data_IF_850058683392
#
_entry.id   IF_850058683392
#
_cell.length_a   1.000
_cell.length_b   1.000
_cell.length_c   1.000
_cell.angle_alpha   90.00
_cell.angle_beta   90.00
_cell.angle_gamma   90.00
#
_symmetry.space_group_name_H-M   'P 1'
#
loop_
_entity.id
_entity.type
_entity.pdbx_description
1 polymer ?
#
# COMPACT_ATOMS: atom_id res chain seq x y z
N UNK A 1 -34.12 -30.20 21.55
CA UNK A 1 -34.40 -28.24 21.98
C UNK A 1 -33.66 -27.72 22.01
N UNK A 2 -32.12 -27.89 22.34
CA UNK A 2 -31.20 -27.06 21.92
C UNK A 2 -30.79 -26.47 20.98
N UNK A 3 -31.06 -27.49 19.73
CA UNK A 3 -30.97 -27.06 18.54
C UNK A 3 -32.19 -25.83 17.70
N UNK A 4 -33.29 -26.07 18.34
CA UNK A 4 -34.35 -25.54 18.46
C UNK A 4 -34.32 -23.76 18.90
N UNK A 5 -33.80 -23.93 20.32
CA UNK A 5 -33.23 -22.48 21.08
C UNK A 5 -32.67 -21.78 19.72
N UNK A 6 -31.45 -22.13 19.51
CA UNK A 6 -30.57 -21.70 18.87
C UNK A 6 -31.25 -20.86 17.67
N UNK A 7 -31.78 -21.64 16.79
CA UNK A 7 -32.64 -21.59 15.94
C UNK A 7 -33.77 -20.35 15.90
N UNK A 8 -34.49 -20.31 17.01
CA UNK A 8 -35.50 -19.01 17.82
C UNK A 8 -34.83 -17.97 17.84
N UNK A 9 -33.58 -17.93 18.76
CA UNK A 9 -32.67 -17.06 18.83
C UNK A 9 -32.19 -16.33 17.64
N UNK A 10 -31.80 -17.32 16.49
CA UNK A 10 -31.44 -16.41 15.26
C UNK A 10 -32.15 -15.71 14.52
N UNK A 11 -33.47 -16.22 14.50
CA UNK A 11 -34.46 -15.92 13.62
C UNK A 11 -35.34 -14.96 14.49
N UNK A 12 -35.27 -14.50 15.74
CA UNK A 12 -36.07 -13.45 16.19
C UNK A 12 -34.90 -12.06 16.61
N UNK A 13 -33.27 -12.46 16.42
CA UNK A 13 -32.62 -11.67 16.68
C UNK A 13 -32.16 -10.52 15.44
N UNK A 14 -32.09 -9.78 15.49
CA UNK A 14 -31.76 -8.51 14.10
C UNK A 14 -30.12 -8.66 14.25
N UNK A 15 -29.50 -8.75 15.53
CA UNK A 15 -28.01 -8.30 16.14
C UNK A 15 -27.47 -9.78 16.69
N UNK A 16 -27.48 -11.25 15.55
CA UNK A 16 -27.32 -12.33 16.24
C UNK A 16 -25.62 -12.04 16.12
N UNK A 17 -25.10 -13.05 17.38
CA UNK A 17 -23.72 -12.96 17.40
C UNK A 17 -22.97 -11.44 17.42
N UNK A 18 -23.56 -10.75 17.38
CA UNK A 18 -22.79 -9.25 17.89
C UNK A 18 -22.95 -9.07 19.73
N UNK A 19 -21.85 -8.13 20.04
CA UNK A 19 -21.39 -8.14 21.69
C UNK A 19 -21.11 -6.65 21.61
N UNK A 20 -20.96 -6.38 23.05
CA UNK A 20 -20.20 -4.62 23.39
C UNK A 20 -18.95 -5.22 24.01
N UNK A 21 -18.69 -6.45 23.49
CA UNK A 21 -17.37 -6.45 24.60
C UNK A 21 -16.02 -5.24 24.24
N UNK A 22 -16.03 -5.25 22.67
CA UNK A 22 -15.00 -4.23 22.32
C UNK A 22 -15.34 -2.60 22.33
N UNK A 23 -16.85 -2.43 23.27
CA UNK A 23 -17.16 -0.89 23.82
C UNK A 23 -16.32 -0.29 24.10
N UNK A 24 -16.07 1.23 23.52
CA UNK A 24 -15.01 1.88 23.45
C UNK A 24 -13.32 1.56 23.51
N UNK A 25 -13.57 0.17 22.68
CA UNK A 25 -11.88 0.53 22.62
C UNK A 25 -12.26 0.30 21.15
N UNK A 26 -10.58 0.70 20.28
CA UNK A 26 -10.32 0.62 19.02
C UNK A 26 -9.52 -0.38 18.73
N UNK A 27 -9.49 -0.80 17.01
CA UNK A 27 -8.65 -2.10 16.55
C UNK A 27 -8.04 -1.27 15.50
N UNK A 28 -6.87 -1.04 15.49
CA UNK A 28 -6.45 -1.09 13.88
C UNK A 28 -5.88 -2.04 12.81
N UNK A 29 -6.41 -2.47 12.33
CA UNK A 29 -6.18 -3.76 10.66
C UNK A 29 -5.31 -3.13 9.64
N UNK A 30 -4.09 -3.11 9.71
CA UNK A 30 -3.47 -3.09 8.48
C UNK A 30 -3.21 -4.62 7.57
N UNK A 31 -4.00 -4.36 6.38
CA UNK A 31 -3.96 -5.25 5.82
C UNK A 31 -4.55 -5.07 4.15
N UNK A 32 -4.45 -5.91 2.90
CA UNK A 32 -3.71 -5.73 1.38
C UNK A 32 -2.82 -5.13 1.26
N UNK A 33 -2.38 -4.12 1.54
CA UNK A 33 -0.88 -3.51 1.33
C UNK A 33 -0.44 -3.50 0.09
N UNK A 34 -1.00 -3.63 -1.53
CA UNK A 34 -0.19 -3.73 -2.53
C UNK A 34 0.52 -2.77 -2.72
N UNK A 35 2.02 -2.83 -3.55
CA UNK A 35 2.79 -2.00 -4.13
C UNK A 35 2.29 -1.67 -5.39
N UNK A 36 1.90 -0.40 -5.15
CA UNK A 36 1.78 0.57 -6.08
C UNK A 36 2.60 0.29 -7.93
N UNK A 37 1.76 0.31 -9.29
CA UNK A 37 2.56 0.12 -10.59
C UNK A 37 2.91 -1.33 -10.22
N UNK A 38 2.07 -2.52 -9.48
CA UNK A 38 1.73 -3.63 -10.18
C UNK A 38 0.10 -4.41 -9.71
N UNK A 39 0.21 -5.11 -10.47
CA UNK A 39 -1.37 -5.98 -10.76
C UNK A 39 -1.61 -6.28 -8.99
N UNK A 40 -2.58 -6.55 -8.96
CA UNK A 40 -3.84 -7.25 -8.16
C UNK A 40 -3.63 -8.29 -8.17
N UNK A 41 -2.99 -9.04 -7.53
CA UNK A 41 -3.01 -10.81 -7.64
C UNK A 41 -3.61 -11.62 -6.54
N UNK A 42 -3.52 -12.82 -6.45
CA UNK A 42 -4.09 -13.88 -5.83
C UNK A 42 -3.29 -13.58 -4.20
N UNK A 43 -1.92 -13.42 -3.93
CA UNK A 43 -1.59 -12.97 -2.82
C UNK A 43 -2.20 -11.85 -1.81
N UNK A 44 -2.11 -10.75 -2.80
CA UNK A 44 -3.07 -9.77 -2.31
C UNK A 44 -4.23 -10.02 -1.53
N UNK A 45 -5.03 -10.79 -2.83
CA UNK A 45 -6.60 -11.33 -1.97
C UNK A 45 -6.38 -11.63 -1.18
N UNK A 46 -5.34 -12.43 -1.07
CA UNK A 46 -5.76 -13.72 0.43
C UNK A 46 -5.54 -12.62 1.74
N UNK A 47 -5.01 -11.71 1.81
CA UNK A 47 -4.72 -11.04 2.47
C UNK A 47 -5.82 -9.93 2.57
N UNK A 48 -6.13 -9.33 1.71
CA UNK A 48 -7.37 -8.56 1.98
C UNK A 48 -9.12 -9.23 2.59
N UNK A 49 -8.82 -10.51 2.27
CA UNK A 49 -10.08 -11.36 2.30
C UNK A 49 -9.57 -11.74 3.98
N UNK A 50 -8.87 -11.88 4.21
CA UNK A 50 -8.63 -12.05 5.88
C UNK A 50 -8.79 -11.31 6.99
N UNK A 51 -8.12 -9.86 6.41
CA UNK A 51 -7.96 -8.56 7.09
C UNK A 51 -9.60 -8.11 7.15
N UNK A 52 -10.12 -8.08 6.22
CA UNK A 52 -11.68 -7.90 6.49
C UNK A 52 -12.88 -9.17 6.85
N UNK A 53 -12.37 -9.74 6.57
CA UNK A 53 -12.97 -10.97 7.94
C UNK A 53 -12.72 -10.42 9.16
N UNK A 54 -11.90 -10.09 9.72
CA UNK A 54 -11.39 -9.90 10.83
C UNK A 54 -11.95 -8.17 11.35
N UNK A 55 -11.98 -6.97 10.45
CA UNK A 55 -12.55 -6.58 10.57
C UNK A 55 -14.28 -6.71 10.74
N UNK A 56 -14.68 -7.75 10.20
CA UNK A 56 -16.32 -7.67 10.52
C UNK A 56 -16.54 -8.49 11.45
N UNK A 57 -15.33 -9.58 12.27
CA UNK A 57 -16.01 -10.36 13.17
C UNK A 57 -15.54 -9.14 14.34
N UNK A 58 -14.70 -8.59 14.52
CA UNK A 58 -14.42 -7.32 15.57
C UNK A 58 -15.49 -6.05 15.71
N UNK A 59 -15.88 -5.78 14.51
CA UNK A 59 -17.28 -4.90 14.65
C UNK A 59 -18.58 -5.20 14.89
N UNK A 60 -18.42 -6.59 14.73
CA UNK A 60 -19.44 -7.38 15.44
C UNK A 60 -19.67 -7.58 17.26
N UNK A 61 -18.36 -7.65 17.57
CA UNK A 61 -17.61 -7.44 19.03
C UNK A 61 -18.10 -6.60 19.28
N UNK A 62 -18.47 -5.25 18.72
CA UNK A 62 -18.49 -4.15 19.39
C UNK A 62 -16.94 -3.01 19.44
N UNK A 63 -16.37 -3.28 18.72
CA UNK A 63 -15.32 -2.47 18.52
C UNK A 63 -15.21 -1.37 17.55
N UNK A 64 -14.73 -0.49 18.07
CA UNK A 64 -14.37 0.52 16.67
C UNK A 64 -13.26 -0.17 16.44
N UNK A 65 -13.31 -0.08 14.36
CA UNK A 65 -12.12 -0.89 13.68
C UNK A 65 -11.66 -0.16 12.82
N UNK A 66 -10.44 0.59 12.68
CA UNK A 66 -10.32 1.47 11.82
C UNK A 66 -9.05 0.31 10.57
N UNK A 67 -9.53 0.51 9.74
CA UNK A 67 -8.87 -0.34 8.50
C UNK A 67 -7.79 0.66 7.91
N UNK A 68 -6.54 0.05 7.87
CA UNK A 68 -5.59 0.55 6.92
C UNK A 68 -5.05 -0.19 5.89
N UNK A 69 -4.65 0.72 4.43
CA UNK A 69 -4.48 -0.51 3.58
C UNK A 69 -3.14 0.64 3.45
N UNK A 70 -1.82 0.40 4.03
CA UNK A 70 -0.63 0.62 3.79
C UNK A 70 -0.09 0.54 2.85
N UNK A 71 -0.02 1.18 1.60
CA UNK A 71 0.45 0.79 0.18
C UNK A 71 1.99 1.09 0.39
N UNK A 72 2.61 -0.35 -0.73
CA UNK A 72 3.99 0.71 -1.40
C UNK A 72 4.43 1.22 -1.98
N UNK A 73 4.29 2.52 -1.77
CA UNK A 73 3.92 3.99 -2.63
C UNK A 73 5.32 4.54 -2.67
N UNK A 74 6.03 4.27 -2.07
CA UNK A 74 7.40 4.83 -2.22
C UNK A 74 8.78 3.99 -2.01
N UNK A 75 9.96 4.63 -2.91
CA UNK A 75 11.12 3.70 -2.22
C UNK A 75 11.57 3.83 -4.20
N UNK A 76 12.97 3.29 -4.77
CA UNK A 76 13.95 3.41 -5.57
C UNK A 76 13.14 2.77 -6.60
N UNK A 77 12.01 1.71 -6.59
CA UNK A 77 11.43 1.33 -7.81
C UNK A 77 10.63 2.33 -8.00
N UNK A 78 10.27 3.23 -8.08
CA UNK A 78 9.41 4.70 -8.76
C UNK A 78 10.48 5.40 -9.55
N UNK A 79 12.00 5.45 -8.88
CA UNK A 79 12.57 5.85 -9.77
C UNK A 79 12.87 5.68 -11.32
N UNK A 80 13.05 3.51 -11.15
CA UNK A 80 13.11 2.72 -12.49
C UNK A 80 12.13 3.28 -13.00
N UNK A 81 10.39 3.45 -12.65
CA UNK A 81 9.49 3.65 -13.51
C UNK A 81 9.42 5.25 -14.18
N UNK A 82 9.74 5.95 -13.76
CA UNK A 82 10.31 7.40 -14.11
C UNK A 82 11.20 6.99 -15.13
N UNK A 83 12.06 6.88 -15.14
CA UNK A 83 12.86 6.82 -16.38
C UNK A 83 12.23 5.85 -17.59
N UNK A 84 11.60 4.41 -17.14
CA UNK A 84 10.94 4.17 -17.99
C UNK A 84 10.18 4.65 -18.45
N UNK A 85 9.37 5.51 -18.11
CA UNK A 85 8.18 6.13 -18.79
C UNK A 85 8.80 7.25 -19.62
N UNK A 86 10.04 8.42 -18.95
CA UNK A 86 10.58 8.98 -20.09
C UNK A 86 10.95 8.43 -21.09
N UNK A 87 11.94 7.51 -21.43
CA UNK A 87 12.66 6.73 -22.41
C UNK A 87 11.48 5.70 -23.50
N UNK A 88 10.40 4.98 -23.00
CA UNK A 88 9.30 4.27 -23.11
C UNK A 88 8.33 4.38 -23.44
N UNK A 89 7.50 5.05 -22.34
CA UNK A 89 6.18 5.22 -21.97
C UNK A 89 5.76 6.60 -23.01
N UNK A 90 4.38 6.61 -22.87
CA UNK A 90 3.72 7.64 -23.59
C UNK A 90 2.65 7.90 -22.86
N UNK A 91 2.24 9.24 -22.43
CA UNK A 91 0.55 9.59 -21.72
C UNK A 91 -0.25 8.88 -22.23
N UNK A 92 -0.49 9.05 -23.15
CA UNK A 92 -1.84 8.33 -24.30
C UNK A 92 -1.71 6.69 -23.77
N UNK A 93 -0.28 6.39 -23.28
CA UNK A 93 -0.48 4.56 -23.84
C UNK A 93 -1.47 4.21 -21.89
N UNK A 94 -0.41 5.28 -21.37
CA UNK A 94 -0.52 4.54 -19.78
C UNK A 94 -1.99 5.37 -19.54
N UNK A 95 -2.42 6.64 -20.10
CA UNK A 95 -4.12 6.83 -19.85
C UNK A 95 -4.85 5.44 -20.03
N UNK A 96 -4.73 4.78 -21.46
CA UNK A 96 -5.63 3.76 -22.22
C UNK A 96 -5.57 2.57 -21.50
N UNK A 97 -4.08 2.58 -20.68
CA UNK A 97 -3.89 0.78 -20.95
C UNK A 97 -3.29 0.77 -18.73
N UNK A 98 -3.41 1.98 -18.56
CA UNK A 98 -3.39 2.25 -17.02
C UNK A 98 -2.16 1.35 -16.36
N UNK A 99 -2.27 0.16 -14.85
CA UNK A 99 -1.29 -0.42 -14.66
C UNK A 99 -0.53 -1.37 -15.47
N UNK A 100 -1.14 -1.77 -16.98
CA UNK A 100 -0.54 -2.59 -17.41
C UNK A 100 0.13 -2.25 -18.28
N UNK A 101 0.04 -0.95 -18.94
CA UNK A 101 1.32 -0.02 -19.88
C UNK A 101 2.53 0.40 -18.61
N UNK A 102 2.01 0.64 -17.51
CA UNK A 102 3.45 1.11 -16.03
C UNK A 102 4.27 -0.52 -15.72
N UNK A 103 3.63 -1.55 -15.66
CA UNK A 103 4.40 -2.50 -16.10
C UNK A 103 5.17 -3.00 -17.05
N UNK A 104 4.44 -3.08 -18.49
CA UNK A 104 5.26 -3.79 -19.75
C UNK A 104 6.90 -2.74 -19.70
N UNK A 105 6.24 -1.05 -19.53
CA UNK A 105 7.82 -0.41 -19.47
C UNK A 105 8.72 -0.83 -18.40
N UNK A 106 8.11 -1.34 -16.79
CA UNK A 106 8.79 -1.55 -15.73
C UNK A 106 9.66 -2.85 -15.97
N UNK A 107 8.89 -3.90 -16.97
CA UNK A 107 9.96 -5.39 -17.28
C UNK A 107 11.07 -4.50 -18.27
N UNK A 108 10.42 -3.78 -18.97
CA UNK A 108 11.59 -3.05 -20.59
C UNK A 108 12.60 -2.61 -19.62
N UNK A 109 12.44 -2.26 -18.90
CA UNK A 109 14.00 -1.47 -17.68
C UNK A 109 14.82 -1.99 -17.18
N UNK A 110 14.19 -3.41 -16.60
CA UNK A 110 15.13 -3.97 -16.23
C UNK A 110 15.49 -5.26 -17.14
N UNK A 111 15.27 -5.53 -18.64
CA UNK A 111 15.82 -5.73 -19.63
C UNK A 111 16.79 -4.80 -19.97
N UNK A 112 16.72 -3.92 -20.06
CA UNK A 112 17.52 -3.00 -20.43
C UNK A 112 18.96 -2.73 -20.01
N UNK A 113 18.33 -2.30 -18.12
CA UNK A 113 19.57 -2.08 -17.45
C UNK A 113 20.51 -3.47 -17.15
N UNK A 114 19.82 -4.71 -17.67
CA UNK A 114 21.08 -5.90 -17.68
C UNK A 114 22.05 -5.72 -18.41
N UNK A 115 22.09 -4.66 -19.72
CA UNK A 115 22.55 -4.50 -20.27
C UNK A 115 23.32 -3.35 -20.28
N UNK A 116 22.88 -2.16 -19.63
CA UNK A 116 23.27 -0.70 -19.73
C UNK A 116 22.97 -0.36 -17.98
N UNK A 117 23.96 -0.71 -17.41
CA UNK A 117 24.04 -0.63 -15.86
C UNK A 117 23.44 1.28 -15.24
N UNK A 118 24.38 2.03 -16.26
CA UNK A 118 23.69 3.67 -16.02
C UNK A 118 22.70 3.79 -16.14
N UNK A 119 21.34 2.85 -16.28
CA UNK A 119 20.07 2.82 -15.95
C UNK A 119 19.56 3.30 -14.92
N UNK A 120 20.31 2.48 -13.88
CA UNK A 120 20.24 2.12 -11.92
C UNK A 120 20.95 2.98 -11.27
N UNK A 121 21.62 3.96 -12.15
CA UNK A 121 21.99 5.08 -11.35
C UNK A 121 21.39 6.02 -11.82
N UNK A 122 20.44 6.46 -13.35
CA UNK A 122 19.61 7.52 -13.57
C UNK A 122 18.19 7.39 -12.46
N UNK A 123 17.74 6.11 -12.44
CA UNK A 123 16.64 5.50 -11.53
C UNK A 123 17.23 6.28 -10.39
N UNK A 124 18.37 6.01 -9.33
CA UNK A 124 18.84 6.68 -8.23
C UNK A 124 18.98 7.81 -8.33
N UNK A 125 19.29 8.33 -9.43
CA UNK A 125 19.13 10.06 -9.45
C UNK A 125 17.59 10.90 -9.31
N UNK A 126 17.11 10.04 -9.88
CA UNK A 126 15.09 10.28 -9.97
C UNK A 126 14.60 9.75 -8.96
N UNK A 127 14.92 8.69 -8.32
CA UNK A 127 14.51 8.71 -6.58
C UNK A 127 15.09 9.74 -5.47
N UNK A 128 15.93 10.32 -5.99
CA UNK A 128 16.31 11.42 -5.16
C UNK A 128 16.13 12.81 -5.44
N UNK A 129 15.85 13.19 -6.36
CA UNK A 129 15.16 14.36 -7.41
C UNK A 129 13.56 14.35 -6.27
N UNK A 130 12.76 12.93 -6.25
CA UNK A 130 11.49 12.91 -5.58
C UNK A 130 11.92 13.57 -4.10
N UNK A 131 13.01 12.90 -3.46
CA UNK A 131 13.24 12.67 -1.96
C UNK A 131 13.44 14.26 -1.37
N UNK A 132 13.97 15.34 -2.46
CA UNK A 132 13.89 16.34 -2.75
C UNK A 132 13.20 17.05 -2.53
N UNK A 133 11.61 16.59 -3.31
CA UNK A 133 10.89 17.40 -3.61
C UNK A 133 10.85 18.19 -4.84
N UNK A 134 11.23 17.61 -5.91
CA UNK A 134 11.60 18.06 -7.21
C UNK A 134 9.66 17.93 -7.67
N UNK A 135 9.44 19.63 -8.37
CA UNK A 135 7.74 18.96 -8.91
C UNK A 135 7.67 17.83 -9.86
N UNK A 136 8.33 17.95 -11.08
CA UNK A 136 8.10 16.56 -12.23
C UNK A 136 8.43 15.43 -11.34
N UNK A 137 9.30 15.15 -10.77
CA UNK A 137 9.15 14.20 -10.07
C UNK A 137 8.24 13.81 -9.39
N UNK A 138 7.78 14.61 -8.15
CA UNK A 138 6.20 14.09 -7.72
C UNK A 138 5.16 14.71 -8.50
N UNK A 139 4.76 14.91 -9.60
CA UNK A 139 3.42 14.84 -9.98
C UNK A 139 3.56 13.66 -10.55
N UNK A 140 4.80 12.96 -11.67
CA UNK A 140 4.88 11.75 -12.43
C UNK A 140 4.76 10.57 -11.23
N UNK A 141 5.26 10.81 -10.07
CA UNK A 141 5.09 9.45 -8.95
C UNK A 141 3.56 9.39 -8.45
N UNK A 142 2.87 10.87 -8.57
CA UNK A 142 1.35 10.95 -8.08
C UNK A 142 0.43 10.18 -8.70
N UNK A 143 0.56 10.80 -10.29
CA UNK A 143 -0.23 10.49 -11.05
C UNK A 143 -0.13 8.87 -11.45
N UNK A 144 1.16 8.26 -11.23
CA UNK A 144 1.24 6.99 -11.94
C UNK A 144 0.56 6.10 -10.22
N UNK A 145 0.67 6.82 -8.64
CA UNK A 145 -0.10 6.40 -7.73
C UNK A 145 -1.31 6.36 -8.02
N UNK A 146 -2.27 7.29 -8.58
CA UNK A 146 -3.68 8.02 -8.82
C UNK A 146 -3.94 6.43 -9.81
N UNK A 147 -3.07 6.58 -11.18
CA UNK A 147 -3.73 5.25 -11.44
C UNK A 147 -3.36 3.79 -11.00
N UNK A 148 -2.68 3.58 -10.42
CA UNK A 148 -2.74 2.39 -9.36
C UNK A 148 -3.72 2.48 -8.73
N UNK A 149 -4.29 3.05 -7.42
CA UNK A 149 -5.48 3.36 -6.84
C UNK A 149 -6.75 3.33 -7.29
N UNK A 150 -6.88 3.74 -8.81
CA UNK A 150 -8.22 3.69 -9.48
C UNK A 150 -8.36 1.80 -9.80
N UNK A 151 -7.59 1.12 -9.90
CA UNK A 151 -7.77 -0.05 -10.62
C UNK A 151 -7.60 -1.00 -9.08
N UNK A 152 -6.80 -0.67 -7.61
CA UNK A 152 -7.39 -1.13 -6.51
C UNK A 152 -8.41 -1.25 -5.83
N UNK A 153 -9.29 0.37 -6.23
CA UNK A 153 -10.78 0.78 -5.75
C UNK A 153 -11.37 -0.31 -6.56
N UNK A 154 -11.00 -0.28 -8.03
CA UNK A 154 -12.02 -1.43 -8.53
C UNK A 154 -12.02 -2.35 -8.12
N UNK A 155 -10.99 -3.25 -7.76
CA UNK A 155 -11.31 -4.50 -6.71
C UNK A 155 -11.52 -4.39 -5.80
N UNK A 156 -11.71 -3.40 -5.12
CA UNK A 156 -12.34 -3.60 -3.62
C UNK A 156 -13.43 -3.03 -3.84
N UNK A 157 -14.52 -2.45 -4.70
CA UNK A 157 -15.90 -2.02 -4.81
C UNK A 157 -16.35 -3.66 -5.37
N UNK A 158 -15.53 -4.71 -6.24
CA UNK A 158 -16.20 -5.79 -6.75
C UNK A 158 -16.31 -6.41 -5.28
N UNK A 159 -14.88 -6.72 -4.38
CA UNK A 159 -15.56 -7.32 -3.02
C UNK A 159 -15.92 -7.11 -1.76
N UNK A 160 -16.70 -5.82 -2.48
CA UNK A 160 -17.28 -4.91 -1.49
C UNK A 160 -16.50 -4.59 -0.01
N UNK A 161 -15.14 -4.36 -0.10
CA UNK A 161 -14.35 -3.44 0.62
C UNK A 161 -13.73 -1.93 0.61
N UNK A 162 -13.68 -1.49 2.17
CA UNK A 162 -13.64 0.17 1.72
C UNK A 162 -12.21 -0.11 3.01
N UNK A 163 -11.47 1.23 2.92
CA UNK A 163 -10.36 1.30 4.04
C UNK A 163 -11.01 2.32 4.55
N UNK A 164 -10.69 3.24 5.88
CA UNK A 164 -10.29 4.26 6.11
C UNK A 164 -9.24 5.17 6.36
N UNK A 165 -8.17 4.36 5.69
CA UNK A 165 -7.14 4.96 5.86
C UNK A 165 -6.03 4.39 4.23
N UNK A 166 -5.29 5.41 3.75
CA UNK A 166 -4.47 4.81 2.58
C UNK A 166 -2.99 5.52 2.82
N UNK A 167 -2.54 5.85 3.99
CA UNK A 167 -1.42 6.18 4.43
C UNK A 167 -0.59 5.35 4.04
N UNK A 168 0.02 4.95 2.93
CA UNK A 168 1.22 4.08 2.62
C UNK A 168 2.84 4.68 3.35
N UNK A 169 3.70 4.17 2.55
CA UNK A 169 5.26 4.50 2.89
C UNK A 169 5.17 5.78 2.26
N UNK A 170 4.53 6.35 1.44
CA UNK A 170 4.70 8.30 1.14
C UNK A 170 4.38 9.07 2.25
N UNK A 171 3.63 8.62 3.40
CA UNK A 171 3.13 9.18 3.96
C UNK A 171 4.08 9.28 5.64
N UNK A 172 5.30 8.72 5.41
CA UNK A 172 6.46 8.64 6.32
C UNK A 172 7.52 9.42 5.83
N UNK A 173 7.95 9.45 4.84
CA UNK A 173 8.62 10.46 3.89
C UNK A 173 9.43 11.29 5.11
N UNK A 174 8.29 12.26 5.29
CA UNK A 174 8.64 13.79 6.22
C UNK A 174 8.86 13.41 8.10
N UNK A 175 8.83 12.17 8.54
CA UNK A 175 8.69 11.57 9.50
C UNK A 175 9.74 10.71 10.05
N UNK A 176 10.45 10.56 8.94
CA UNK A 176 11.77 9.70 8.83
C UNK A 176 12.94 10.47 9.90
N UNK A 177 13.35 11.84 9.87
CA UNK A 177 13.91 12.47 10.47
C UNK A 177 13.85 12.58 12.02
N UNK A 178 12.43 12.84 12.74
CA UNK A 178 12.37 12.54 14.01
C UNK A 178 12.29 10.84 15.03
N UNK A 179 12.37 9.74 13.55
CA UNK A 179 12.70 9.03 14.00
C UNK A 179 14.51 8.04 14.02
N UNK A 180 14.99 8.93 13.28
CA UNK A 180 16.16 8.53 13.26
C UNK A 180 16.71 9.53 14.58
N UNK A 181 16.14 10.51 14.68
CA UNK A 181 16.91 11.22 15.76
C UNK A 181 16.43 10.95 17.27
N UNK A 182 15.53 10.13 17.59
CA UNK A 182 15.32 9.05 18.58
C UNK A 182 16.12 8.34 18.81
N UNK A 183 16.58 6.93 17.59
CA UNK A 183 17.10 6.04 17.40
C UNK A 183 18.43 6.03 18.16
N UNK A 184 19.30 7.72 17.31
CA UNK A 184 20.15 8.39 17.98
C UNK A 184 20.29 8.71 19.00
N UNK A 185 19.40 9.22 19.70
CA UNK A 185 19.54 10.15 21.62
C UNK A 185 19.35 8.34 22.23
N UNK A 186 18.71 7.36 21.55
CA UNK A 186 18.61 6.09 22.52
C UNK A 186 19.79 5.38 22.05
N UNK A 187 20.94 5.57 21.59
CA UNK A 187 22.21 5.20 21.52
C UNK A 187 22.01 3.68 20.41
N UNK A 188 20.93 3.68 19.55
CA UNK A 188 20.68 2.79 19.23
C UNK A 188 21.18 2.43 17.60
N UNK A 189 21.60 3.49 17.06
CA UNK A 189 21.96 3.85 15.81
C UNK A 189 23.40 3.53 15.89
N UNK A 190 23.77 2.45 15.00
CA UNK A 190 25.08 1.78 14.89
C UNK A 190 25.74 2.08 13.33
N UNK A 191 27.06 2.75 12.80
CA UNK A 191 27.59 2.37 11.58
C UNK A 191 27.85 0.90 11.24
N UNK A 192 27.27 0.77 10.12
CA UNK A 192 28.19 -1.16 9.55
C UNK A 192 28.22 -0.45 8.20
N UNK A 193 29.14 -0.81 7.65
CA UNK A 193 29.48 -1.03 5.95
C UNK A 193 28.85 0.67 5.53
N UNK A 194 29.42 1.77 5.86
CA UNK A 194 28.78 2.69 5.38
C UNK A 194 27.44 3.09 5.78
N UNK A 195 26.61 2.35 6.40
CA UNK A 195 25.21 2.26 6.57
C UNK A 195 24.80 2.63 7.85
N UNK A 196 23.71 3.48 8.66
CA UNK A 196 23.42 3.21 9.81
C UNK A 196 22.42 2.43 10.05
N UNK A 197 22.36 1.14 11.08
CA UNK A 197 21.97 0.03 11.07
C UNK A 197 21.63 0.43 13.01
N UNK A 198 20.48 -0.39 13.16
CA UNK A 198 20.02 -0.48 14.18
C UNK A 198 20.32 -1.97 14.83
#
# INVERSE_FOLDING_TARGET
>A
QYAQQIIDKYNNATDYGCSDQGKDKTICIDYSSPNVAKNFHVGHLRTTIIGNSLYKIFSKLGYKVVRINHLGDWGTQFGKLIVAYKKWGSREAVEEKGIEELMDIYVKFHEEAEKDDSLNDEARAWFLKMEQGNEEALEIWQWFRDISLKEFMRVYNILGMEFDSFAGESFYRDKTADVIKRLTDDGLLKESQGAMIV
#
